data_IF_708013681384
#
_entry.id   IF_708013681384
#
_cell.length_a   1.000
_cell.length_b   1.000
_cell.length_c   1.000
_cell.angle_alpha   90.00
_cell.angle_beta   90.00
_cell.angle_gamma   90.00
#
_symmetry.space_group_name_H-M   'P 1'
#
loop_
_entity.id
_entity.type
_entity.pdbx_description
1 polymer ?
#
# COMPACT_ATOMS: atom_id res chain seq x y z
N UNK A 1 16.92 1.92 -30.45
CA UNK A 1 16.01 2.63 -29.47
C UNK A 1 17.24 3.81 -28.76
N UNK A 2 17.19 5.03 -29.35
CA UNK A 2 18.09 5.90 -28.43
C UNK A 2 18.09 5.88 -26.84
N UNK A 3 18.92 5.39 -26.28
CA UNK A 3 18.34 5.96 -24.77
C UNK A 3 19.01 6.77 -24.34
N UNK A 4 18.00 7.94 -24.35
CA UNK A 4 17.82 9.57 -24.03
C UNK A 4 18.61 9.95 -22.55
N UNK A 5 19.85 10.11 -22.43
CA UNK A 5 20.53 10.52 -21.05
C UNK A 5 19.88 11.19 -20.02
N UNK A 6 19.29 10.54 -19.63
CA UNK A 6 18.51 11.44 -18.26
C UNK A 6 19.30 12.77 -17.82
N UNK A 7 18.75 13.52 -17.68
CA UNK A 7 19.18 14.98 -16.42
C UNK A 7 19.56 14.11 -15.28
N UNK A 8 20.33 15.12 -14.22
CA UNK A 8 20.67 14.64 -13.48
C UNK A 8 19.38 14.66 -12.26
N UNK A 9 18.91 15.56 -12.93
CA UNK A 9 17.12 15.85 -12.11
C UNK A 9 16.29 14.76 -12.27
N UNK A 10 16.45 14.39 -13.61
CA UNK A 10 15.62 13.10 -13.83
C UNK A 10 15.94 11.68 -13.47
N UNK A 11 17.43 11.66 -12.78
CA UNK A 11 17.71 10.56 -12.61
C UNK A 11 17.69 10.38 -10.94
N UNK A 12 18.05 11.59 -10.11
CA UNK A 12 17.67 12.31 -8.80
C UNK A 12 16.13 11.46 -8.50
N UNK A 13 15.31 11.89 -9.09
CA UNK A 13 13.52 11.74 -9.22
C UNK A 13 13.61 10.24 -9.51
N UNK A 14 14.27 9.40 -10.35
CA UNK A 14 13.70 8.12 -10.27
C UNK A 14 14.07 7.26 -9.65
N UNK A 15 15.28 7.30 -9.30
CA UNK A 15 16.20 6.45 -8.07
C UNK A 15 15.26 6.77 -6.99
N UNK A 16 15.73 8.21 -6.41
CA UNK A 16 15.28 8.97 -5.24
C UNK A 16 14.29 8.91 -4.66
N UNK A 17 12.75 8.78 -5.30
CA UNK A 17 11.86 9.19 -5.03
C UNK A 17 11.18 7.63 -4.27
N UNK A 18 11.29 6.82 -4.62
CA UNK A 18 10.90 5.67 -3.50
C UNK A 18 11.87 5.62 -2.20
N UNK A 19 12.67 5.69 -1.72
CA UNK A 19 13.34 5.48 -0.82
C UNK A 19 12.89 7.16 0.31
N UNK A 20 12.98 8.25 -0.35
CA UNK A 20 12.40 9.43 -0.25
C UNK A 20 11.24 9.39 0.09
N UNK A 21 9.79 8.87 -0.40
CA UNK A 21 9.00 9.08 0.22
C UNK A 21 8.79 7.84 0.91
N UNK A 22 9.26 6.96 1.10
CA UNK A 22 9.12 5.59 1.93
C UNK A 22 9.73 6.12 3.43
N UNK A 23 10.73 6.63 3.10
CA UNK A 23 11.55 7.56 4.65
C UNK A 23 10.39 8.60 5.24
N UNK A 24 10.19 9.29 4.58
CA UNK A 24 9.39 10.54 4.71
C UNK A 24 8.37 9.93 5.58
N UNK A 25 7.26 9.22 4.18
CA UNK A 25 6.15 8.39 5.36
C UNK A 25 6.74 7.77 6.77
N UNK A 26 7.48 6.85 6.62
CA UNK A 26 7.56 6.12 7.95
C UNK A 26 8.31 6.86 9.23
N UNK A 27 8.94 8.17 9.08
CA UNK A 27 9.07 9.38 9.88
C UNK A 27 8.08 10.39 10.27
N UNK A 28 6.91 10.38 9.36
CA UNK A 28 5.98 11.16 9.69
C UNK A 28 5.42 9.91 10.81
N UNK A 29 4.76 8.83 10.56
CA UNK A 29 4.08 7.88 11.17
C UNK A 29 4.42 7.37 12.44
N UNK A 30 5.84 7.00 12.40
CA UNK A 30 6.65 6.79 13.93
C UNK A 30 6.68 7.86 14.55
N UNK A 31 7.38 8.72 13.95
CA UNK A 31 7.60 10.25 14.97
C UNK A 31 6.15 10.29 15.16
N UNK A 32 4.98 10.79 14.74
CA UNK A 32 4.09 11.40 14.89
C UNK A 32 3.56 10.33 16.04
N UNK A 33 3.40 9.44 15.68
CA UNK A 33 2.97 8.34 16.76
C UNK A 33 3.62 8.33 18.21
N UNK A 34 4.85 8.40 18.31
CA UNK A 34 5.56 8.54 19.19
C UNK A 34 5.63 9.89 19.98
N UNK A 35 5.19 10.83 19.43
CA UNK A 35 4.95 11.90 19.87
C UNK A 35 3.40 12.14 20.09
N UNK A 36 2.67 11.23 20.11
CA UNK A 36 1.51 11.39 20.57
C UNK A 36 -0.24 11.79 19.88
N UNK A 37 0.45 11.52 18.69
CA UNK A 37 -0.30 12.05 17.88
C UNK A 37 -1.80 10.71 17.06
N UNK A 38 -2.49 11.39 17.70
CA UNK A 38 -3.83 10.24 17.02
C UNK A 38 -3.55 9.60 15.91
N UNK A 39 -3.61 8.09 16.01
CA UNK A 39 -3.99 7.16 14.99
C UNK A 39 -4.73 7.27 13.86
N UNK A 40 -5.80 7.95 14.19
CA UNK A 40 -6.32 8.35 13.33
C UNK A 40 -6.84 10.11 13.67
N UNK A 41 -6.71 10.88 12.64
CA UNK A 41 -6.51 11.17 11.10
C UNK A 41 -4.80 10.71 10.88
N UNK A 42 -3.76 10.60 11.67
CA UNK A 42 -1.95 10.61 11.44
C UNK A 42 -2.27 9.81 10.19
N UNK A 43 -2.64 8.32 9.99
CA UNK A 43 -2.32 7.18 8.65
C UNK A 43 -2.73 7.47 7.80
N UNK A 44 -3.99 7.34 7.81
CA UNK A 44 -4.54 7.66 6.43
C UNK A 44 -4.33 9.11 5.64
N UNK A 45 -3.97 10.20 6.39
CA UNK A 45 -3.75 11.15 5.83
C UNK A 45 -2.37 11.67 5.33
N UNK A 46 -1.13 10.69 6.10
CA UNK A 46 -0.02 10.51 5.84
C UNK A 46 0.04 9.54 4.26
N UNK A 47 -0.69 8.48 4.27
CA UNK A 47 -0.58 7.38 3.13
C UNK A 47 -1.30 8.06 2.06
N UNK A 48 -2.53 8.79 2.11
CA UNK A 48 -2.99 9.96 1.23
C UNK A 48 -1.81 10.81 0.29
N UNK A 49 -1.42 11.44 1.62
CA UNK A 49 -0.41 12.31 0.84
C UNK A 49 0.98 11.89 0.40
N UNK A 50 1.27 10.93 0.29
CA UNK A 50 2.27 9.88 -0.10
C UNK A 50 1.85 9.12 -1.64
N UNK A 51 0.36 8.89 -1.63
CA UNK A 51 0.08 8.54 -3.07
C UNK A 51 -0.46 9.49 -3.78
N UNK A 52 -0.63 10.16 -3.25
CA UNK A 52 -0.79 12.11 -4.09
C UNK A 52 0.92 12.30 -5.05
N UNK A 53 1.33 12.38 -3.83
CA UNK A 53 3.18 12.50 -4.30
C UNK A 53 3.58 11.40 -5.44
N UNK A 54 3.37 10.47 -5.41
CA UNK A 54 3.61 9.16 -6.17
C UNK A 54 2.96 9.70 -8.11
N UNK A 55 1.56 9.58 -7.85
CA UNK A 55 0.52 10.30 -8.29
C UNK A 55 1.06 11.34 -10.00
N UNK A 56 1.61 12.35 -8.64
CA UNK A 56 2.18 13.94 -9.44
C UNK A 56 3.06 13.31 -9.73
N UNK A 57 4.56 12.44 -9.20
CA UNK A 57 5.83 12.37 -10.03
C UNK A 57 5.34 11.52 -11.15
N UNK A 58 4.71 10.25 -11.34
CA UNK A 58 4.14 9.85 -12.13
C UNK A 58 3.81 10.57 -13.56
N UNK A 59 3.17 11.93 -13.38
CA UNK A 59 2.77 12.93 -14.85
C UNK A 59 3.68 13.59 -15.01
N UNK A 60 4.92 13.98 -14.00
CA UNK A 60 6.01 14.93 -14.52
C UNK A 60 7.51 14.35 -15.47
N UNK A 61 6.93 12.84 -14.98
CA UNK A 61 7.88 11.52 -14.87
C UNK A 61 7.30 10.37 -15.62
N UNK A 62 6.54 10.53 -16.61
CA UNK A 62 6.08 8.69 -16.48
C UNK A 62 7.04 7.96 -16.96
N UNK A 63 7.00 6.60 -17.10
CA UNK A 63 7.43 5.40 -17.41
C UNK A 63 6.90 5.88 -18.68
N UNK A 64 6.35 5.49 -19.42
CA UNK A 64 5.61 4.91 -20.67
C UNK A 64 4.91 6.60 -20.79
N UNK A 65 4.35 7.59 -21.98
CA UNK A 65 3.88 8.70 -21.81
C UNK A 65 2.50 8.21 -22.38
N UNK A 66 2.63 7.12 -23.12
CA UNK A 66 1.46 6.79 -23.73
C UNK A 66 0.51 5.87 -22.64
N UNK A 67 0.58 6.16 -21.47
CA UNK A 67 0.02 4.87 -20.19
C UNK A 67 -0.73 6.70 -19.50
N UNK A 68 -0.47 7.96 -19.64
CA UNK A 68 -0.94 8.76 -18.97
C UNK A 68 -2.36 8.98 -19.51
N UNK A 69 -2.72 8.14 -20.57
CA UNK A 69 -4.21 8.78 -21.21
C UNK A 69 -5.06 7.88 -20.41
N UNK A 70 -6.14 8.83 -19.96
CA UNK A 70 -7.05 7.89 -19.34
C UNK A 70 -8.24 6.69 -20.58
N UNK A 71 -7.92 5.94 -20.34
CA UNK A 71 -9.11 4.51 -20.87
C UNK A 71 -9.93 4.59 -20.52
N UNK A 72 -10.82 5.26 -19.73
CA UNK A 72 -12.20 5.37 -19.33
C UNK A 72 -11.75 4.07 -17.95
N UNK A 73 -10.72 4.13 -17.35
CA UNK A 73 -10.83 3.10 -16.43
C UNK A 73 -10.10 3.77 -15.03
N UNK A 74 -9.96 5.24 -14.80
CA UNK A 74 -9.87 6.49 -13.98
C UNK A 74 -10.98 5.90 -12.69
N UNK A 75 -12.25 6.28 -13.53
CA UNK A 75 -13.24 6.05 -12.59
C UNK A 75 -13.69 4.94 -12.09
N UNK A 76 -13.52 3.94 -12.65
CA UNK A 76 -13.05 2.15 -12.31
C UNK A 76 -12.33 1.89 -11.30
N UNK A 77 -11.11 2.65 -11.21
CA UNK A 77 -10.17 2.75 -10.40
C UNK A 77 -10.90 3.74 -8.84
N UNK A 78 -11.48 4.65 -9.02
CA UNK A 78 -11.77 5.50 -7.86
C UNK A 78 -12.83 4.58 -7.12
N UNK A 79 -13.88 4.26 -8.15
CA UNK A 79 -14.78 2.90 -7.18
C UNK A 79 -14.06 1.67 -6.72
N UNK A 80 -13.18 1.67 -6.83
CA UNK A 80 -12.50 0.35 -6.82
C UNK A 80 -11.47 1.05 -5.08
N UNK A 81 -11.06 1.96 -5.32
CA UNK A 81 -10.43 2.52 -4.03
C UNK A 81 -11.34 2.52 -3.28
N UNK A 82 -12.57 3.44 -3.66
CA UNK A 82 -13.72 3.36 -2.28
C UNK A 82 -14.27 1.85 -1.87
N UNK A 83 -14.46 0.89 -2.39
CA UNK A 83 -14.99 0.06 -2.28
C UNK A 83 -13.89 -1.03 -1.01
N UNK A 84 -12.60 -0.86 -1.25
CA UNK A 84 -11.53 -0.94 -1.08
C UNK A 84 -11.38 -0.55 0.23
N UNK A 85 -11.63 0.69 0.60
CA UNK A 85 -11.64 0.99 1.92
C UNK A 85 -12.65 1.17 2.54
N UNK A 86 -14.19 0.75 1.88
CA UNK A 86 -15.00 0.32 2.78
C UNK A 86 -15.28 -0.96 3.32
N UNK A 87 -14.64 -1.73 2.49
CA UNK A 87 -14.15 -3.15 3.08
C UNK A 87 -12.86 -3.23 4.08
N UNK A 88 -12.11 -2.46 3.97
CA UNK A 88 -11.44 -2.46 5.12
C UNK A 88 -11.69 -1.62 6.26
N UNK A 89 -12.42 -0.69 6.61
CA UNK A 89 -13.02 -0.33 7.46
C UNK A 89 -13.95 -1.13 8.14
N UNK A 90 -14.73 -2.19 7.33
CA UNK A 90 -16.19 -2.87 7.93
C UNK A 90 -15.55 -3.97 8.31
N UNK A 91 -13.72 -4.34 7.96
CA UNK A 91 -13.44 -5.12 8.78
C UNK A 91 -12.68 -5.36 9.48
N UNK A 92 -12.20 -3.85 10.10
CA UNK A 92 -11.09 -3.23 11.20
C UNK A 92 -12.55 -3.06 12.05
N UNK A 93 -13.81 -2.84 11.74
CA UNK A 93 -14.92 -2.91 12.56
C UNK A 93 -15.29 -4.06 13.32
N UNK A 94 -15.08 -4.91 12.65
CA UNK A 94 -15.75 -6.26 12.53
C UNK A 94 -14.61 -7.33 13.70
N UNK A 95 -13.17 -7.49 13.47
CA UNK A 95 -11.98 -7.41 14.42
C UNK A 95 -11.91 -6.40 15.20
N UNK A 96 -12.10 -5.44 15.44
CA UNK A 96 -12.20 -4.66 16.85
C UNK A 96 -12.87 -4.89 17.90
N UNK A 97 -14.22 -5.07 16.77
CA UNK A 97 -15.31 -5.77 17.84
C UNK A 97 -15.31 -7.05 18.43
N UNK A 98 -14.68 -7.76 17.96
CA UNK A 98 -14.52 -9.43 18.08
C UNK A 98 -12.91 -9.26 19.36
N UNK A 99 -12.40 -8.37 18.96
CA UNK A 99 -10.92 -8.59 19.92
C UNK A 99 -10.98 -9.05 21.57
N UNK A 100 -12.18 -8.22 22.09
CA UNK A 100 -12.70 -8.48 23.61
C UNK A 100 -12.65 -10.01 23.79
N UNK A 101 -13.28 -10.62 22.59
CA UNK A 101 -13.51 -11.92 22.86
C UNK A 101 -12.33 -12.92 22.60
N UNK A 102 -11.51 -12.57 22.23
CA UNK A 102 -10.13 -12.90 21.89
C UNK A 102 -8.81 -12.83 22.66
N UNK A 103 -8.81 -14.30 23.41
CA UNK A 103 -7.29 -13.92 24.60
C UNK A 103 -6.48 -14.01 24.25
N UNK A 104 -5.93 -13.57 23.25
CA UNK A 104 -4.62 -13.27 22.26
C UNK A 104 -3.40 -13.21 23.29
N UNK A 105 -4.03 -12.29 24.40
CA UNK A 105 -2.66 -11.83 25.05
C UNK A 105 -1.72 -12.38 25.61
N UNK A 106 -2.06 -13.95 26.02
CA UNK A 106 -0.66 -14.83 26.14
C UNK A 106 0.26 -14.97 24.92
N UNK A 107 -0.26 -14.70 23.75
CA UNK A 107 0.88 -15.01 22.63
C UNK A 107 1.46 -14.00 22.17
N UNK A 108 0.98 -13.04 22.38
CA UNK A 108 1.82 -11.74 22.10
C UNK A 108 3.20 -11.40 22.32
N UNK A 109 4.71 -11.27 21.61
CA UNK A 109 5.50 -11.08 22.73
C UNK A 109 6.06 -9.87 23.22
N UNK A 110 5.09 -9.14 24.26
CA UNK A 110 5.42 -7.89 24.48
C UNK A 110 6.59 -7.73 24.82
N UNK A 111 7.30 -8.50 25.62
CA UNK A 111 8.45 -8.10 26.00
C UNK A 111 9.49 -7.90 24.65
N UNK A 112 8.96 -7.90 23.54
CA UNK A 112 10.05 -7.42 22.47
C UNK A 112 10.17 -6.65 22.20
N UNK A 113 11.48 -5.35 22.04
CA UNK A 113 11.47 -4.39 21.50
C UNK A 113 10.15 -4.37 20.15
N UNK A 114 10.27 -3.09 19.97
CA UNK A 114 9.06 -2.21 19.32
C UNK A 114 9.27 -3.14 17.61
N UNK A 115 10.50 -2.64 17.32
CA UNK A 115 10.90 -3.42 15.77
C UNK A 115 10.81 -4.95 15.13
N UNK A 116 10.81 -5.53 16.81
CA UNK A 116 10.99 -7.11 16.40
C UNK A 116 9.52 -7.26 16.18
N UNK A 117 8.70 -7.16 17.21
CA UNK A 117 7.25 -6.73 17.31
C UNK A 117 6.81 -6.58 15.40
N UNK A 118 7.15 -5.53 15.08
CA UNK A 118 6.70 -4.70 13.84
C UNK A 118 6.91 -5.96 12.82
N UNK A 119 8.60 -6.60 12.77
CA UNK A 119 9.36 -7.28 12.16
C UNK A 119 8.31 -8.63 12.17
N UNK A 120 8.00 -9.13 13.45
CA UNK A 120 7.30 -10.41 13.14
C UNK A 120 5.69 -10.28 12.50
N UNK A 121 5.08 -9.54 12.85
CA UNK A 121 3.80 -8.79 11.98
C UNK A 121 3.91 -9.05 10.67
N UNK A 122 5.22 -8.26 10.57
CA UNK A 122 5.12 -7.65 9.02
C UNK A 122 5.42 -9.07 7.90
N UNK A 123 6.58 -10.29 8.73
CA UNK A 123 6.32 -11.37 8.09
C UNK A 123 5.02 -12.40 8.02
N UNK A 124 4.18 -12.34 9.47
CA UNK A 124 2.96 -13.24 9.28
C UNK A 124 1.84 -12.43 7.91
N UNK A 125 2.26 -11.00 8.08
CA UNK A 125 1.40 -10.53 6.87
C UNK A 125 1.68 -10.82 5.36
N UNK A 126 3.00 -10.91 4.90
CA UNK A 126 3.05 -11.46 3.80
C UNK A 126 3.09 -12.37 3.67
N UNK A 127 3.23 -13.08 4.48
CA UNK A 127 3.13 -15.04 4.38
C UNK A 127 1.50 -15.13 4.01
N UNK A 128 0.95 -14.51 4.77
CA UNK A 128 -0.88 -14.44 4.92
C UNK A 128 -1.26 -14.01 2.97
N UNK A 129 -0.69 -13.03 2.84
CA UNK A 129 -0.73 -12.30 1.48
C UNK A 129 -0.72 -13.20 0.35
N UNK A 130 1.15 -13.54 0.60
CA UNK A 130 1.28 -14.88 -0.21
C UNK A 130 0.52 -16.19 -0.02
N UNK A 131 0.20 -16.58 1.08
CA UNK A 131 -0.62 -17.32 0.90
C UNK A 131 -2.19 -17.53 -0.22
N UNK A 132 -2.87 -16.35 0.26
CA UNK A 132 -4.06 -16.13 -0.56
C UNK A 132 -3.95 -16.07 -1.65
N UNK A 133 -2.65 -14.73 -2.36
CA UNK A 133 -2.84 -14.80 -3.70
C UNK A 133 -2.22 -16.25 -4.54
N UNK A 134 -1.07 -16.70 -3.64
CA UNK A 134 -1.25 -18.30 -4.23
C UNK A 134 -2.45 -19.10 -4.64
N UNK A 135 -3.58 -19.32 -3.77
CA UNK A 135 -4.77 -19.76 -3.03
C UNK A 135 -5.41 -19.20 -4.76
N UNK A 136 -5.74 -18.19 -4.58
CA UNK A 136 -6.49 -17.43 -5.55
C UNK A 136 -5.89 -17.76 -7.32
N UNK A 137 -5.12 -18.51 -7.40
CA UNK A 137 -3.98 -19.12 -8.39
C UNK A 137 -4.80 -20.44 -8.54
N UNK A 138 -4.92 -21.12 -7.37
CA UNK A 138 -5.37 -22.67 -7.68
C UNK A 138 -6.86 -22.80 -7.40
N UNK A 139 -6.92 -21.64 -7.25
CA UNK A 139 -8.82 -22.30 -7.11
C UNK A 139 -9.65 -21.54 -7.85
N UNK A 140 -10.64 -22.39 -8.78
CA UNK A 140 -11.19 -21.64 -9.78
C UNK A 140 -11.86 -20.62 -9.27
N UNK A 141 -12.67 -20.43 -7.96
CA UNK A 141 -13.50 -19.67 -7.90
C UNK A 141 -12.59 -18.43 -7.29
N UNK A 142 -12.16 -18.33 -6.85
CA UNK A 142 -10.95 -17.03 -6.63
C UNK A 142 -10.56 -16.55 -7.55
N UNK A 143 -10.02 -17.00 -8.49
CA UNK A 143 -9.09 -16.95 -9.60
C UNK A 143 -10.09 -16.18 -10.66
N UNK A 144 -11.21 -16.09 -10.74
CA UNK A 144 -12.36 -15.44 -11.28
C UNK A 144 -12.44 -13.58 -11.04
N UNK A 145 -12.14 -13.65 -9.66
CA UNK A 145 -11.79 -12.23 -8.84
C UNK A 145 -10.36 -11.60 -9.14
N UNK A 146 -10.04 -12.81 -8.93
CA UNK A 146 -8.04 -12.40 -9.12
C UNK A 146 -7.49 -12.02 -10.82
N UNK A 147 -8.39 -12.94 -11.42
CA UNK A 147 -8.07 -12.30 -12.77
C UNK A 147 -7.97 -11.01 -13.12
N UNK A 148 -8.43 -9.97 -12.53
CA UNK A 148 -8.68 -9.09 -13.12
C UNK A 148 -7.45 -8.31 -12.75
N UNK A 149 -6.53 -8.54 -10.91
CA UNK A 149 -5.17 -7.65 -11.18
C UNK A 149 -4.61 -8.55 -12.05
N UNK A 150 -4.41 -9.64 -12.65
CA UNK A 150 -3.88 -10.10 -13.96
C UNK A 150 -4.03 -9.46 -15.18
N UNK A 151 -4.92 -8.94 -15.45
CA UNK A 151 -5.71 -8.24 -16.32
C UNK A 151 -5.05 -6.83 -17.10
N UNK A 152 -4.23 -5.84 -16.11
CA UNK A 152 -4.43 -4.47 -16.14
C UNK A 152 -2.24 -5.37 -17.13
N UNK A 153 -3.16 -4.20 -18.39
CA UNK A 153 -2.08 -4.04 -19.30
C UNK A 153 -0.72 -3.09 -19.00
N UNK A 154 -1.30 -2.35 -17.87
CA UNK A 154 -0.57 -0.78 -17.76
C UNK A 154 -0.54 -0.60 -16.20
N UNK A 155 0.55 0.05 -15.47
CA UNK A 155 0.80 -0.08 -14.60
C UNK A 155 0.85 1.85 -14.21
N UNK A 156 -0.14 2.52 -13.78
CA UNK A 156 0.02 3.95 -13.52
C UNK A 156 -1.38 4.31 -12.63
N UNK A 157 -0.97 5.76 -12.09
CA UNK A 157 -2.35 5.86 -11.29
C UNK A 157 -3.06 7.23 -12.03
#
# INVERSE_FOLDING_TARGET
METKKLSFIETLIRYGSYPLILGATAMVLFGGLAAGWSYFPTVPLTVAAALATVALLERQLPFHKAWQRDHRDSACDAIHAVVNLVVLLAVHGIVSALAPFWSAGAWWPDQWPLWAQALAVGVVLDFSLYGVHWLSHRVAWLWRFHAIHHSSERLYW
#
